data_IF_489894103672
#
_entry.id   IF_489894103672
#
_cell.length_a   1.000
_cell.length_b   1.000
_cell.length_c   1.000
_cell.angle_alpha   90.00
_cell.angle_beta   90.00
_cell.angle_gamma   90.00
#
_symmetry.space_group_name_H-M   'P 1'
#
loop_
_entity.id
_entity.type
_entity.pdbx_description
1 polymer ?
#
# COMPACT_ATOMS: atom_id res chain seq x y z
N UNK A 1 -11.15 -9.31 -20.63
CA UNK A 1 -10.48 -9.55 -20.25
C UNK A 1 -9.40 -9.53 -19.76
N UNK A 2 -8.95 -7.73 -18.97
CA UNK A 2 -8.05 -7.05 -18.38
C UNK A 2 -7.73 -7.00 -16.61
N UNK A 3 -9.06 -7.06 -16.29
CA UNK A 3 -8.55 -7.29 -14.33
C UNK A 3 -8.16 -8.11 -14.26
N UNK A 4 -8.25 -9.45 -14.71
CA UNK A 4 -7.38 -10.69 -14.44
C UNK A 4 -5.96 -10.72 -14.10
N UNK A 5 -5.35 -10.29 -15.48
CA UNK A 5 -3.50 -9.97 -15.83
C UNK A 5 -2.95 -9.47 -14.57
N UNK A 6 -3.63 -8.16 -14.27
CA UNK A 6 -3.21 -7.28 -12.98
C UNK A 6 -3.33 -7.71 -11.81
N UNK A 7 -4.27 -8.26 -11.61
CA UNK A 7 -4.63 -9.19 -9.94
C UNK A 7 -3.36 -9.86 -9.91
N UNK A 8 -2.97 -10.81 -10.84
CA UNK A 8 -1.75 -11.71 -10.92
C UNK A 8 -0.59 -11.25 -11.26
N UNK A 9 -0.55 -9.90 -11.72
CA UNK A 9 1.13 -9.36 -11.86
C UNK A 9 1.45 -9.05 -10.56
N UNK A 10 0.56 -8.42 -9.22
CA UNK A 10 1.19 -7.70 -8.55
C UNK A 10 0.94 -8.30 -7.27
N UNK A 11 0.59 -9.28 -7.32
CA UNK A 11 0.44 -11.02 -5.63
C UNK A 11 -0.19 -9.95 -4.98
N UNK A 12 -1.45 -9.16 -5.21
CA UNK A 12 -1.94 -8.63 -3.87
C UNK A 12 -2.69 -9.41 -3.40
N UNK A 13 -2.91 -10.21 -2.79
CA UNK A 13 -3.18 -10.89 -1.92
C UNK A 13 -4.06 -9.68 -1.18
N UNK A 14 -5.30 -10.51 -0.57
CA UNK A 14 -6.36 -9.76 0.57
C UNK A 14 -5.28 -9.12 1.60
N UNK A 15 -4.45 -9.89 1.64
CA UNK A 15 -3.49 -9.43 3.14
C UNK A 15 -2.73 -8.55 2.74
N UNK A 16 -1.55 -8.50 1.47
CA UNK A 16 -1.04 -7.37 1.38
C UNK A 16 -1.47 -5.91 0.62
N UNK A 17 -3.24 -5.76 0.51
CA UNK A 17 -3.99 -5.01 0.44
C UNK A 17 -4.14 -4.17 1.83
N UNK A 18 -4.75 -5.22 2.64
CA UNK A 18 -4.67 -5.24 4.21
C UNK A 18 -3.29 -4.25 4.95
N UNK A 19 -2.46 -4.50 4.54
CA UNK A 19 -1.08 -3.68 5.19
C UNK A 19 -1.09 -2.38 4.45
N UNK A 20 -1.08 -2.29 3.27
CA UNK A 20 -1.14 -1.15 3.01
C UNK A 20 -2.34 -0.46 3.59
N UNK A 21 -3.47 -0.51 3.69
CA UNK A 21 -4.37 0.81 4.23
C UNK A 21 -4.03 0.70 5.55
N UNK A 22 -3.47 -0.32 6.64
CA UNK A 22 -2.68 0.27 7.71
C UNK A 22 -1.65 1.08 7.57
N UNK A 23 -0.88 0.72 6.88
CA UNK A 23 0.45 1.55 6.53
C UNK A 23 0.14 3.23 6.04
N UNK A 24 -1.05 3.01 5.22
CA UNK A 24 -1.52 4.44 4.56
C UNK A 24 -2.12 5.29 6.29
N UNK A 25 -3.01 4.46 7.12
CA UNK A 25 -3.72 5.16 8.43
C UNK A 25 -2.43 5.15 9.15
N UNK A 26 -1.35 4.68 9.82
CA UNK A 26 -0.18 4.91 10.48
C UNK A 26 0.16 6.35 10.05
N UNK A 27 0.30 6.28 8.45
CA UNK A 27 0.88 7.81 7.81
C UNK A 27 -0.16 9.18 8.07
N UNK A 28 -1.17 8.99 7.60
CA UNK A 28 -2.41 9.72 8.62
C UNK A 28 -2.76 10.18 9.87
N UNK A 29 -1.95 8.98 10.48
CA UNK A 29 -2.29 9.42 12.13
C UNK A 29 -1.26 10.47 12.22
N UNK A 30 0.39 9.75 11.65
CA UNK A 30 1.54 10.90 12.30
C UNK A 30 1.21 12.36 11.64
N UNK A 31 0.40 12.48 10.68
CA UNK A 31 0.20 14.06 9.81
C UNK A 31 -0.99 14.18 10.66
N UNK A 32 -1.61 13.65 11.61
CA UNK A 32 -2.95 14.39 12.76
C UNK A 32 -4.10 13.92 11.55
N UNK A 33 -4.16 13.84 10.46
CA UNK A 33 -5.22 13.54 9.64
C UNK A 33 -6.34 12.44 9.82
N UNK A 34 -7.55 12.85 9.81
CA UNK A 34 -8.39 11.61 10.31
C UNK A 34 -9.29 10.94 9.47
N UNK A 35 -8.67 11.52 8.04
CA UNK A 35 -9.06 10.31 6.85
C UNK A 35 -7.86 9.63 5.91
N UNK A 36 -7.29 8.82 5.62
CA UNK A 36 -6.69 8.43 4.81
C UNK A 36 -7.07 8.93 3.30
N UNK A 37 -6.26 9.85 2.93
CA UNK A 37 -5.80 10.40 1.06
C UNK A 37 -5.23 10.33 0.36
N UNK A 38 -4.88 10.73 -0.68
CA UNK A 38 -4.24 9.68 -2.01
C UNK A 38 -2.66 9.71 -1.82
N UNK A 39 -2.64 11.04 -0.92
CA UNK A 39 -1.00 11.08 -0.32
C UNK A 39 -0.58 9.89 0.41
N UNK A 40 -1.23 10.08 1.60
CA UNK A 40 -0.78 8.45 2.41
C UNK A 40 -0.98 6.94 2.03
N UNK A 41 -1.59 7.13 1.16
CA UNK A 41 -1.82 5.84 0.07
C UNK A 41 -0.22 5.71 -0.68
N UNK A 42 0.02 6.73 -1.32
CA UNK A 42 1.16 6.88 -2.55
C UNK A 42 2.30 6.47 -1.08
N UNK A 43 2.42 6.93 -0.18
CA UNK A 43 3.57 7.05 0.74
C UNK A 43 3.98 5.31 0.96
N UNK A 44 2.40 4.82 1.69
CA UNK A 44 2.49 3.51 2.37
C UNK A 44 2.92 2.58 0.83
N UNK A 45 2.68 2.75 -0.31
CA UNK A 45 3.03 1.96 -1.28
C UNK A 45 4.24 2.20 -2.00
N UNK A 46 4.85 3.87 -1.55
CA UNK A 46 6.23 3.72 -1.32
C UNK A 46 6.91 2.79 -1.15
N UNK A 47 6.69 2.85 0.35
CA UNK A 47 7.37 1.81 1.68
C UNK A 47 7.50 0.46 1.61
N UNK A 48 6.08 -0.10 1.12
CA UNK A 48 6.21 -1.06 0.20
C UNK A 48 7.11 -1.51 -0.60
N UNK A 49 7.12 -0.99 -1.59
CA UNK A 49 8.55 -1.05 -2.80
C UNK A 49 9.75 -0.88 -2.05
N UNK A 50 10.33 -0.09 -1.02
CA UNK A 50 11.44 0.26 -0.73
C UNK A 50 11.54 -1.64 0.01
N UNK A 51 10.58 -1.91 0.86
CA UNK A 51 10.63 -3.02 1.73
C UNK A 51 11.04 -4.14 0.91
N UNK A 52 10.31 -4.20 -0.26
CA UNK A 52 10.61 -5.53 -0.92
C UNK A 52 12.17 -5.61 -1.97
N UNK A 53 12.29 -4.24 -2.02
CA UNK A 53 13.68 -3.70 -2.91
C UNK A 53 14.87 -3.93 -1.55
N UNK A 54 14.45 -4.22 -0.35
CA UNK A 54 15.64 -4.62 0.96
C UNK A 54 16.25 -5.78 1.15
N UNK A 55 14.99 -7.13 0.53
CA UNK A 55 15.34 -8.56 0.28
C UNK A 55 15.84 -8.73 -0.81
N UNK A 56 16.82 -7.94 -1.33
CA UNK A 56 17.83 -8.38 -2.91
C UNK A 56 19.22 -8.23 -2.37
#
# INVERSE_FOLDING_TARGET
MLLQETVEKYRLTARSYDKIIRLARTVADLEGEERIGENHLAEALQYRLYEESLFC
#
